data_IF_506072627990
#
_entry.id   IF_506072627990
#
_cell.length_a   1.000
_cell.length_b   1.000
_cell.length_c   1.000
_cell.angle_alpha   90.00
_cell.angle_beta   90.00
_cell.angle_gamma   90.00
#
_symmetry.space_group_name_H-M   'P 1'
#
loop_
_entity.id
_entity.type
_entity.pdbx_description
1 polymer ?
#
# COMPACT_ATOMS: atom_id res chain seq x y z
N UNK A 1 32.20 17.05 13.89
CA UNK A 1 30.72 16.81 14.37
C UNK A 1 30.71 16.32 15.29
N UNK A 2 29.73 16.57 16.57
CA UNK A 2 29.72 16.01 17.79
C UNK A 2 28.42 15.08 17.51
N UNK A 3 28.50 13.78 18.49
CA UNK A 3 27.43 12.46 18.57
C UNK A 3 25.99 12.99 19.06
N UNK A 4 25.94 14.24 19.76
CA UNK A 4 25.28 15.08 19.89
C UNK A 4 24.35 15.81 18.44
N UNK A 5 25.47 16.22 18.23
CA UNK A 5 24.72 17.05 16.71
C UNK A 5 24.05 15.96 15.76
N UNK A 6 25.10 14.61 15.63
CA UNK A 6 24.32 13.56 14.79
C UNK A 6 23.22 13.41 15.32
N UNK A 7 23.09 12.96 16.40
CA UNK A 7 21.65 12.68 16.71
C UNK A 7 20.75 13.82 16.68
N UNK A 8 20.85 14.64 16.94
CA UNK A 8 19.96 16.08 16.66
C UNK A 8 19.71 16.05 15.13
N UNK A 9 20.48 15.95 14.84
CA UNK A 9 20.16 15.61 12.69
C UNK A 9 19.60 14.34 12.45
N UNK A 10 19.72 13.47 13.01
CA UNK A 10 19.22 12.22 12.77
C UNK A 10 17.48 11.74 13.53
N UNK A 11 17.47 12.50 14.40
CA UNK A 11 16.22 12.76 15.19
C UNK A 11 15.38 13.36 14.40
N UNK A 12 15.76 15.37 13.97
CA UNK A 12 14.66 15.98 13.45
C UNK A 12 14.53 15.35 11.43
N UNK A 13 15.43 14.57 11.40
CA UNK A 13 14.77 14.29 9.79
C UNK A 13 13.35 12.92 9.97
N UNK A 14 13.75 11.95 11.12
CA UNK A 14 12.51 10.77 11.19
C UNK A 14 11.00 11.08 11.17
N UNK A 15 10.79 12.40 12.30
CA UNK A 15 9.64 13.18 12.48
C UNK A 15 8.74 13.25 11.51
N UNK A 16 9.49 13.74 10.18
CA UNK A 16 9.13 14.00 8.76
C UNK A 16 9.08 12.48 8.28
N UNK A 17 9.64 11.65 8.06
CA UNK A 17 9.93 10.05 7.41
C UNK A 17 8.84 9.14 8.21
N UNK A 18 8.91 9.07 9.86
CA UNK A 18 7.69 8.09 10.27
C UNK A 18 6.46 8.29 9.80
N UNK A 19 5.95 9.02 9.00
CA UNK A 19 4.75 9.73 8.70
C UNK A 19 5.00 8.81 7.38
N UNK A 20 4.68 7.21 6.98
CA UNK A 20 4.93 6.80 5.75
C UNK A 20 3.56 7.49 5.25
N UNK A 21 4.82 8.40 4.29
CA UNK A 21 4.42 9.38 2.66
C UNK A 21 3.95 8.58 1.43
N UNK A 22 2.53 8.49 0.74
CA UNK A 22 3.06 7.87 -0.56
C UNK A 22 4.40 8.70 -1.54
N UNK A 23 5.04 7.97 -2.36
CA UNK A 23 6.07 8.41 -2.88
C UNK A 23 5.57 8.39 -4.38
N UNK A 24 4.86 9.89 -4.59
CA UNK A 24 4.38 10.00 -6.45
C UNK A 24 5.33 9.99 -7.05
N UNK A 25 6.65 9.63 -6.78
CA UNK A 25 7.56 9.01 -8.20
C UNK A 25 7.70 8.02 -8.42
N UNK A 26 7.34 7.13 -7.35
CA UNK A 26 7.33 5.25 -7.57
C UNK A 26 5.80 4.78 -7.94
N UNK A 27 4.97 5.12 -8.77
CA UNK A 27 3.60 4.68 -8.60
C UNK A 27 3.84 2.78 -9.78
N UNK A 28 3.39 2.26 -9.47
CA UNK A 28 2.89 0.87 -10.10
C UNK A 28 1.59 1.12 -10.78
N UNK A 29 1.03 1.08 -12.04
CA UNK A 29 -0.44 0.64 -12.35
C UNK A 29 -0.23 -0.77 -12.57
N UNK A 30 -1.52 -1.13 -11.73
CA UNK A 30 -1.82 -2.67 -11.74
C UNK A 30 -2.83 -2.76 -12.12
N UNK A 31 -3.43 -1.80 -13.31
CA UNK A 31 -5.02 -1.86 -13.48
C UNK A 31 -5.02 -3.00 -14.11
N UNK A 32 -4.36 -4.01 -14.70
CA UNK A 32 -4.02 -4.87 -15.80
C UNK A 32 -4.03 -6.20 -14.67
N UNK A 33 -3.63 -6.19 -13.43
CA UNK A 33 -4.19 -7.21 -12.54
C UNK A 33 -5.48 -7.65 -12.41
N UNK A 34 -6.52 -6.46 -11.99
CA UNK A 34 -7.66 -6.50 -12.23
C UNK A 34 -8.72 -6.85 -13.53
N UNK A 35 -8.18 -6.20 -14.76
CA UNK A 35 -9.15 -6.24 -15.92
C UNK A 35 -8.31 -7.82 -16.68
N UNK A 36 -7.19 -8.40 -16.31
CA UNK A 36 -7.02 -9.18 -16.43
C UNK A 36 -7.36 -10.76 -15.78
N UNK A 37 -7.87 -10.48 -14.51
CA UNK A 37 -8.72 -11.56 -13.97
C UNK A 37 -10.04 -11.91 -13.92
N UNK A 38 -10.00 -13.04 -13.57
CA UNK A 38 -11.52 -13.73 -13.57
C UNK A 38 -12.68 -13.59 -12.86
N UNK A 39 -14.06 -13.21 -13.40
CA UNK A 39 -15.16 -13.08 -13.03
C UNK A 39 -15.13 -13.93 -11.46
N UNK A 40 -15.70 -13.86 -10.46
CA UNK A 40 -15.77 -14.87 -9.14
C UNK A 40 -14.48 -16.17 -8.62
N UNK A 41 -13.62 -15.20 -8.94
CA UNK A 41 -12.38 -15.96 -8.72
C UNK A 41 -11.13 -14.89 -8.06
N UNK A 42 -10.57 -15.21 -6.78
CA UNK A 42 -9.52 -14.43 -6.19
C UNK A 42 -8.18 -14.09 -7.58
N UNK A 43 -8.14 -12.61 -7.05
CA UNK A 43 -6.89 -12.35 -8.27
C UNK A 43 -5.96 -11.47 -7.07
N UNK A 44 -4.81 -12.61 -6.88
CA UNK A 44 -4.11 -12.13 -6.23
C UNK A 44 -3.05 -11.11 -6.51
N UNK A 45 -2.80 -9.98 -5.45
CA UNK A 45 -0.89 -8.92 -5.74
C UNK A 45 -0.75 -9.33 -4.82
N UNK A 46 0.93 -9.22 -5.31
CA UNK A 46 1.97 -9.20 -4.31
C UNK A 46 2.82 -7.87 -4.13
N UNK A 47 2.60 -7.25 -3.44
CA UNK A 47 3.76 -6.26 -3.34
C UNK A 47 5.05 -5.78 -3.36
N UNK A 48 5.63 -4.87 -4.25
CA UNK A 48 7.02 -5.43 -4.58
C UNK A 48 7.64 -4.77 -3.24
N UNK A 49 6.88 -4.14 -2.27
CA UNK A 49 7.44 -3.53 -1.58
C UNK A 49 6.08 -2.54 -0.44
N UNK A 50 7.00 -1.81 0.43
CA UNK A 50 5.77 -1.35 1.84
C UNK A 50 5.38 -0.31 1.15
N UNK A 51 3.62 -0.39 0.97
CA UNK A 51 3.06 1.02 0.24
C UNK A 51 1.31 1.01 0.39
N UNK A 52 1.19 1.72 -0.44
CA UNK A 52 -0.71 1.96 -0.36
C UNK A 52 -0.81 0.93 -1.96
N UNK A 53 -2.10 0.02 -2.09
CA UNK A 53 -3.32 0.09 -3.22
C UNK A 53 -4.22 0.66 -3.24
N UNK A 54 -4.28 1.94 -4.12
CA UNK A 54 -5.14 2.55 -4.13
C UNK A 54 -6.05 2.26 -5.84
N UNK A 55 -7.47 2.33 -5.79
CA UNK A 55 -8.30 1.79 -6.93
C UNK A 55 -9.37 2.71 -6.75
N UNK A 56 -9.86 2.57 -7.89
CA UNK A 56 -11.16 3.58 -8.89
C UNK A 56 -11.80 2.48 -9.35
N UNK A 57 -12.88 2.12 -9.18
CA UNK A 57 -13.63 0.87 -10.18
C UNK A 57 -15.04 1.10 -10.13
N UNK A 58 -15.70 0.99 -11.06
CA UNK A 58 -17.03 1.30 -11.47
C UNK A 58 -17.90 -0.07 -11.48
N UNK A 59 -19.08 -0.91 -11.40
CA UNK A 59 -19.39 -1.78 -11.79
C UNK A 59 -20.36 -1.34 -13.60
N UNK A 60 -19.32 -1.68 -14.11
CA UNK A 60 -20.21 -2.11 -15.51
C UNK A 60 -21.41 -2.89 -15.74
N UNK A 61 -21.72 -3.84 -14.58
CA UNK A 61 -23.05 -4.49 -15.31
C UNK A 61 -23.79 -4.27 -15.06
N UNK A 62 -25.41 -4.71 -15.63
CA UNK A 62 -26.59 -4.12 -15.40
C UNK A 62 -27.15 -4.93 -13.99
N UNK A 63 -26.69 -5.60 -13.16
CA UNK A 63 -27.21 -5.98 -11.99
C UNK A 63 -26.04 -5.47 -11.16
N UNK A 64 -26.25 -5.73 -9.32
CA UNK A 64 -25.45 -5.73 -8.64
C UNK A 64 -24.55 -6.34 -8.91
N UNK A 65 -23.17 -5.84 -8.72
CA UNK A 65 -22.13 -6.63 -8.32
C UNK A 65 -21.14 -6.43 -6.99
N UNK A 66 -20.65 -7.64 -6.66
CA UNK A 66 -19.47 -7.60 -4.98
C UNK A 66 -18.55 -7.76 -5.37
N UNK A 67 -17.70 -6.70 -5.22
CA UNK A 67 -16.18 -6.43 -4.48
C UNK A 67 -15.59 -6.59 -3.37
N UNK A 68 -14.78 -7.21 -2.96
CA UNK A 68 -13.82 -7.29 -2.05
C UNK A 68 -12.34 -7.34 -2.08
N UNK A 69 -11.48 -7.41 -0.97
CA UNK A 69 -10.11 -6.85 -1.16
C UNK A 69 -9.81 -7.68 0.12
N UNK A 70 -8.89 -8.54 0.44
CA UNK A 70 -8.32 -8.97 1.44
C UNK A 70 -7.16 -8.61 1.47
N UNK A 71 -6.54 -7.94 2.67
CA UNK A 71 -4.93 -7.82 2.81
C UNK A 71 -4.71 -7.89 4.26
N UNK A 72 -3.51 -8.82 4.11
CA UNK A 72 -3.36 -9.24 5.47
C UNK A 72 -4.99 -9.88 7.11
N UNK A 73 -5.00 -8.87 7.39
CA UNK A 73 -6.61 -9.06 8.56
C UNK A 73 -7.21 -7.69 8.09
N UNK A 74 -7.22 -7.30 7.13
CA UNK A 74 -7.89 -6.61 6.65
C UNK A 74 -8.74 -6.99 5.45
N UNK A 75 -10.60 -7.06 5.69
CA UNK A 75 -11.26 -7.09 4.64
C UNK A 75 -12.35 -5.70 4.30
N UNK A 76 -12.11 -5.75 3.21
CA UNK A 76 -13.03 -4.64 2.62
C UNK A 76 -14.02 -5.02 1.47
N UNK A 77 -15.15 -5.21 2.17
CA UNK A 77 -16.29 -5.87 0.46
C UNK A 77 -17.48 -4.77 0.75
N UNK A 78 -17.79 -4.64 -0.24
CA UNK A 78 -19.19 -3.65 -0.96
C UNK A 78 -19.91 -4.09 -2.09
N UNK A 79 -20.91 -3.81 -1.68
CA UNK A 79 -22.43 -4.62 -2.90
C UNK A 79 -21.95 -2.96 -3.80
N UNK A 80 -21.90 -3.52 -4.98
CA UNK A 80 -22.22 -1.95 -5.80
C UNK A 80 -23.61 -2.43 -6.77
N UNK A 81 -24.48 -0.82 -6.75
CA UNK A 81 -25.72 -1.41 -7.88
C UNK A 81 -25.10 -1.19 -9.16
N UNK A 82 -25.54 -1.24 -9.86
CA UNK A 82 -25.29 -1.39 -11.65
C UNK A 82 -24.89 0.14 -11.87
N UNK A 83 -23.99 0.49 -12.53
CA UNK A 83 -23.12 1.90 -12.90
C UNK A 83 -22.50 2.42 -11.38
N UNK A 84 -22.52 1.96 -10.33
CA UNK A 84 -22.28 2.27 -9.01
C UNK A 84 -20.37 2.33 -8.92
N UNK A 85 -19.83 3.52 -8.44
CA UNK A 85 -18.75 3.48 -8.53
C UNK A 85 -17.81 3.24 -7.21
N UNK A 86 -16.72 2.81 -6.82
CA UNK A 86 -16.02 2.34 -5.59
C UNK A 86 -14.28 2.74 -5.69
N UNK A 87 -14.21 3.55 -4.53
CA UNK A 87 -12.79 3.96 -4.34
C UNK A 87 -12.10 3.27 -3.45
N UNK A 88 -10.89 3.18 -2.95
CA UNK A 88 -10.81 3.05 -1.67
C UNK A 88 -8.90 2.97 -1.93
N UNK A 89 -7.95 3.03 -0.97
CA UNK A 89 -6.46 2.53 -0.40
C UNK A 89 -6.59 1.74 0.56
N UNK A 90 -5.65 1.19 0.59
CA UNK A 90 -5.29 0.08 1.59
C UNK A 90 -3.63 0.02 1.79
N UNK A 91 -3.27 0.04 2.55
CA UNK A 91 -2.01 -0.26 3.39
C UNK A 91 -1.44 -1.40 2.91
N UNK A 92 -0.49 -1.82 2.30
CA UNK A 92 0.13 -3.32 2.17
C UNK A 92 1.14 -3.31 2.49
N UNK A 93 2.28 -4.70 2.67
CA UNK A 93 3.31 -4.83 2.84
C UNK A 93 4.52 -5.86 2.02
N UNK A 94 5.45 -5.50 1.86
CA UNK A 94 5.95 -6.09 1.00
C UNK A 94 6.05 -7.31 0.93
N UNK A 95 5.79 -8.34 -0.19
CA UNK A 95 5.59 -9.67 -0.12
C UNK A 95 4.49 -10.29 0.47
N UNK A 96 3.49 -9.38 1.20
CA UNK A 96 2.12 -10.22 1.63
C UNK A 96 1.11 -9.79 0.65
N UNK A 97 0.86 -10.78 0.34
CA UNK A 97 -0.25 -10.88 -1.21
C UNK A 97 -1.82 -10.07 -0.49
N UNK A 98 -2.45 -9.66 -1.13
CA UNK A 98 -3.42 -9.47 -1.09
C UNK A 98 -4.40 -9.85 -2.31
N UNK A 99 -5.86 -10.29 -1.87
CA UNK A 99 -6.84 -11.20 -2.73
C UNK A 99 -8.09 -9.77 -3.00
N UNK A 100 -7.85 -9.88 -4.16
CA UNK A 100 -9.34 -9.05 -4.60
C UNK A 100 -9.84 -10.21 -5.00
N UNK A 101 -11.61 -9.91 -5.37
CA UNK A 101 -12.68 -10.50 -5.65
C UNK A 101 -13.49 -9.41 -6.19
N UNK A 102 -13.95 -9.77 -7.15
CA UNK A 102 -14.84 -9.47 -8.06
C UNK A 102 -16.24 -10.74 -8.51
N UNK A 103 -17.20 -10.23 -8.23
CA UNK A 103 -18.90 -11.46 -8.81
C UNK A 103 -18.78 -10.87 -10.70
N UNK A 104 -18.45 -9.78 -10.86
CA UNK A 104 -18.28 -9.57 -12.48
C UNK A 104 -16.92 -8.18 -12.08
N UNK A 105 -16.26 -8.12 -12.96
CA UNK A 105 -15.13 -7.36 -13.95
C UNK A 105 -15.48 -6.51 -13.96
N UNK A 106 -14.97 -5.42 -12.98
CA UNK A 106 -15.16 -3.57 -12.92
C UNK A 106 -14.83 -3.16 -14.58
N UNK A 107 -14.86 -2.25 -15.02
CA UNK A 107 -14.52 -0.90 -15.17
C UNK A 107 -13.73 -0.49 -14.30
N UNK A 108 -12.11 -0.05 -14.92
CA UNK A 108 -11.02 0.55 -13.51
C UNK A 108 -10.63 1.75 -13.73
N UNK A 109 -11.07 2.54 -13.22
CA UNK A 109 -10.63 4.22 -13.48
C UNK A 109 -9.03 4.52 -13.63
N UNK A 110 -8.72 3.62 -12.66
CA UNK A 110 -7.64 3.37 -12.37
C UNK A 110 -7.00 2.36 -11.04
N UNK A 111 -5.77 1.80 -10.99
CA UNK A 111 -5.93 1.03 -10.16
C UNK A 111 -4.06 1.15 -9.83
N UNK A 112 -3.75 1.46 -8.70
CA UNK A 112 -2.56 1.99 -8.71
C UNK A 112 -1.62 0.90 -7.38
N UNK A 113 -0.19 0.82 -6.95
CA UNK A 113 0.39 0.77 -6.02
C UNK A 113 1.61 1.88 -6.57
N UNK A 114 1.38 2.40 -5.04
CA UNK A 114 2.31 3.50 -4.38
C UNK A 114 3.34 3.03 -3.52
N UNK A 115 4.56 3.43 -3.83
CA UNK A 115 5.29 2.83 -2.70
C UNK A 115 5.25 4.05 -1.31
N UNK A 116 5.89 3.82 -0.11
CA UNK A 116 5.67 4.39 0.32
C UNK A 116 7.34 4.81 0.98
N UNK A 117 7.81 6.02 1.37
CA UNK A 117 9.16 6.44 1.93
C UNK A 117 9.13 6.54 3.29
N UNK A 118 10.07 6.12 3.93
CA UNK A 118 9.99 6.26 5.63
C UNK A 118 10.13 4.87 6.74
N UNK A 119 9.67 3.74 5.76
CA UNK A 119 9.80 2.54 6.64
C UNK A 119 11.62 2.24 6.81
N UNK A 120 12.13 2.48 5.94
CA UNK A 120 13.63 2.47 6.44
C UNK A 120 14.21 2.86 7.28
N UNK A 121 14.14 4.57 7.24
CA UNK A 121 14.50 5.01 8.79
C UNK A 121 14.64 4.47 10.21
N UNK A 122 13.37 3.63 10.43
CA UNK A 122 13.43 3.35 11.45
C UNK A 122 14.71 2.00 11.54
N UNK A 123 15.24 1.33 10.89
CA UNK A 123 16.24 0.45 10.61
C UNK A 123 18.01 0.91 10.65
N UNK A 124 17.61 2.53 9.81
CA UNK A 124 18.76 3.41 9.86
C UNK A 124 18.78 4.09 11.53
N UNK A 125 18.01 4.56 11.72
CA UNK A 125 17.83 4.86 13.29
C UNK A 125 17.98 3.91 14.32
N UNK A 126 17.81 2.46 14.55
CA UNK A 126 18.15 1.40 15.04
C UNK A 126 19.33 0.74 15.43
N UNK A 127 20.29 1.11 13.90
CA UNK A 127 21.62 0.71 13.54
C UNK A 127 22.00 1.73 14.22
N UNK A 128 21.84 3.01 13.95
CA UNK A 128 22.97 4.17 14.35
C UNK A 128 22.60 4.24 16.27
N UNK A 129 21.70 4.06 17.04
CA UNK A 129 21.53 4.10 18.07
C UNK A 129 22.10 2.37 18.80
N UNK A 130 22.34 1.25 18.24
CA UNK A 130 23.13 0.31 18.53
C UNK A 130 24.65 0.40 18.73
N UNK A 131 25.27 1.69 17.88
CA UNK A 131 26.03 1.92 17.12
C UNK A 131 26.76 2.84 17.98
N UNK A 132 25.77 4.24 18.70
CA UNK A 132 26.72 5.07 19.94
C UNK A 132 26.31 4.59 21.03
N UNK A 133 25.60 3.29 21.32
CA UNK A 133 25.86 2.68 22.58
C UNK A 133 26.93 1.86 22.88
N UNK A 134 27.48 1.21 21.79
CA UNK A 134 29.02 0.68 21.50
C UNK A 134 29.93 1.32 21.79
N UNK A 135 29.53 2.72 21.36
CA UNK A 135 30.73 3.66 21.50
C UNK A 135 30.98 4.44 23.05
N UNK A 136 30.03 4.23 23.93
CA UNK A 136 29.69 4.80 25.16
C UNK A 136 30.34 3.79 25.73
N UNK A 137 30.40 2.45 25.78
CA UNK A 137 31.04 1.41 26.52
C UNK A 137 32.21 1.65 26.58
#
# INVERSE_FOLDING_TARGET
MSVKAKLRALIAAPFVSERSAPDGSNVIDISGVITGGTPETEIPYTPPADGYVSFAIKNKSGANAYARINAESLEMAQTLAAGAGYSTSLRVRKGNTLNMYFSSIPEVYWARFIRTVGGGVKRLLSQVFSRVEVAYV
#
